data_IF_259484493332
#
_entry.id   IF_259484493332
#
_cell.length_a   1.000
_cell.length_b   1.000
_cell.length_c   1.000
_cell.angle_alpha   90.00
_cell.angle_beta   90.00
_cell.angle_gamma   90.00
#
_symmetry.space_group_name_H-M   'P 1'
#
loop_
_entity.id
_entity.type
_entity.pdbx_description
1 polymer ?
#
# COMPACT_ATOMS: atom_id res chain seq x y z
N UNK A 1 36.91 -67.68 -8.81
CA UNK A 1 36.32 -68.84 -8.60
C UNK A 1 35.03 -68.20 -8.28
N UNK A 2 34.12 -68.12 -8.89
CA UNK A 2 32.47 -67.58 -8.86
C UNK A 2 31.76 -67.40 -7.54
N UNK A 3 31.18 -65.92 -6.53
CA UNK A 3 29.78 -66.02 -7.20
C UNK A 3 29.30 -64.30 -7.02
N UNK A 4 28.62 -64.38 -8.36
CA UNK A 4 27.78 -63.34 -8.28
C UNK A 4 26.09 -63.32 -8.23
N UNK A 5 25.15 -63.49 -7.00
CA UNK A 5 24.04 -62.94 -6.93
C UNK A 5 23.64 -62.65 -5.37
N UNK A 6 23.92 -61.57 -5.17
CA UNK A 6 23.05 -60.84 -4.43
C UNK A 6 22.25 -59.74 -4.61
N UNK A 7 21.13 -59.43 -5.22
CA UNK A 7 20.35 -58.58 -5.74
C UNK A 7 19.12 -58.25 -4.68
N UNK A 8 19.56 -56.72 -4.11
CA UNK A 8 18.69 -56.07 -2.77
C UNK A 8 17.32 -55.94 -3.59
N UNK A 9 16.05 -55.95 -2.46
CA UNK A 9 14.59 -55.39 -2.90
C UNK A 9 14.30 -54.35 -3.87
N UNK A 10 13.41 -54.36 -4.66
CA UNK A 10 13.44 -53.06 -5.81
C UNK A 10 12.18 -52.37 -5.36
N UNK A 11 12.98 -51.02 -4.18
CA UNK A 11 12.12 -50.10 -4.11
C UNK A 11 11.21 -49.50 -5.52
N UNK A 12 10.16 -49.28 -5.38
CA UNK A 12 9.39 -49.24 -6.12
C UNK A 12 8.68 -47.85 -6.76
N UNK A 13 9.83 -46.97 -6.09
CA UNK A 13 9.82 -45.57 -5.90
C UNK A 13 11.30 -44.76 -6.70
N UNK A 14 11.47 -45.05 -7.17
CA UNK A 14 12.89 -44.68 -7.85
C UNK A 14 12.15 -43.73 -9.10
N UNK A 15 12.19 -42.82 -9.15
CA UNK A 15 11.79 -41.88 -9.92
C UNK A 15 13.47 -41.68 -10.63
N UNK A 16 13.48 -41.50 -11.97
CA UNK A 16 14.49 -41.64 -13.32
C UNK A 16 14.75 -39.89 -12.89
N UNK A 17 15.96 -39.53 -12.88
CA UNK A 17 16.29 -38.36 -12.99
C UNK A 17 16.22 -37.91 -14.58
N UNK A 18 14.86 -37.10 -15.20
CA UNK A 18 15.37 -36.69 -16.30
C UNK A 18 16.70 -35.87 -16.71
N UNK A 19 17.62 -36.89 -17.33
CA UNK A 19 18.57 -36.12 -17.98
C UNK A 19 18.50 -35.85 -19.65
N UNK A 20 17.76 -34.65 -20.00
CA UNK A 20 17.30 -34.47 -21.33
C UNK A 20 18.43 -33.40 -21.74
N UNK A 21 19.79 -33.61 -22.80
CA UNK A 21 20.62 -33.40 -23.53
C UNK A 21 21.33 -32.45 -23.58
N UNK A 22 22.42 -32.14 -24.08
CA UNK A 22 23.33 -30.95 -24.28
C UNK A 22 22.65 -30.16 -25.81
N UNK A 23 22.61 -28.85 -25.18
CA UNK A 23 21.73 -28.13 -26.01
C UNK A 23 23.48 -27.48 -26.99
N UNK A 24 23.83 -27.85 -27.80
CA UNK A 24 24.66 -27.37 -29.08
C UNK A 24 24.19 -26.21 -29.34
N UNK A 25 25.37 -25.48 -28.88
CA UNK A 25 25.27 -23.69 -29.59
C UNK A 25 25.01 -23.10 -30.70
N UNK A 26 24.18 -21.74 -30.56
CA UNK A 26 24.20 -21.33 -32.04
C UNK A 26 24.83 -20.52 -32.31
N UNK A 27 25.67 -19.94 -33.35
CA UNK A 27 26.38 -19.29 -33.69
C UNK A 27 25.96 -17.57 -32.92
N UNK A 28 26.93 -16.61 -32.93
CA UNK A 28 26.17 -14.87 -32.39
C UNK A 28 26.71 -14.44 -33.86
N UNK A 29 24.81 -14.19 -33.80
CA UNK A 29 24.61 -13.23 -35.42
C UNK A 29 25.15 -11.70 -34.50
N UNK A 30 25.96 -11.45 -35.04
CA UNK A 30 26.19 -9.96 -35.15
C UNK A 30 25.73 -8.92 -36.05
N UNK A 31 24.18 -8.74 -35.59
CA UNK A 31 24.06 -7.50 -36.39
C UNK A 31 24.57 -6.01 -35.72
N UNK A 32 25.32 -5.26 -36.60
CA UNK A 32 25.47 -3.75 -36.34
C UNK A 32 24.29 -2.96 -36.36
N UNK A 33 23.84 -2.10 -35.19
CA UNK A 33 23.62 -1.01 -35.37
C UNK A 33 22.32 -0.77 -35.22
N UNK A 34 21.88 -0.43 -33.70
CA UNK A 34 20.79 -0.38 -33.17
C UNK A 34 20.51 1.15 -31.91
N UNK A 35 20.31 2.50 -32.50
CA UNK A 35 20.59 3.26 -31.78
C UNK A 35 20.12 2.93 -30.14
N UNK A 36 20.55 3.47 -29.16
CA UNK A 36 19.85 3.10 -27.93
C UNK A 36 18.71 4.25 -27.74
N UNK A 37 17.67 4.23 -28.33
CA UNK A 37 16.73 4.53 -27.66
C UNK A 37 15.96 3.75 -26.27
N UNK A 38 16.41 4.50 -25.25
CA UNK A 38 16.59 3.86 -24.05
C UNK A 38 14.91 3.92 -24.08
N UNK A 39 13.67 2.51 -23.78
CA UNK A 39 12.38 2.49 -23.39
C UNK A 39 12.13 2.99 -21.91
N UNK A 40 11.32 3.83 -21.33
CA UNK A 40 11.13 4.14 -20.06
C UNK A 40 11.07 3.03 -19.47
N UNK A 41 11.91 2.64 -18.55
CA UNK A 41 11.81 1.87 -17.38
C UNK A 41 10.74 1.95 -16.45
N UNK A 42 9.29 1.36 -16.94
CA UNK A 42 8.13 1.36 -15.76
C UNK A 42 8.54 0.25 -14.83
N UNK A 43 8.61 0.63 -13.56
CA UNK A 43 8.68 0.50 -12.01
C UNK A 43 7.52 -1.04 -11.87
N UNK A 44 8.24 -2.16 -11.94
CA UNK A 44 8.02 -3.62 -11.43
C UNK A 44 6.93 -3.28 -10.54
N UNK A 45 5.46 -3.93 -10.71
CA UNK A 45 4.30 -4.13 -9.66
C UNK A 45 4.97 -3.87 -8.30
N UNK A 46 4.44 -4.09 -7.33
CA UNK A 46 4.33 -4.38 -5.33
C UNK A 46 4.20 -5.93 -5.85
N UNK A 47 4.93 -6.31 -4.70
CA UNK A 47 4.65 -8.14 -4.50
C UNK A 47 3.57 -7.54 -3.56
N UNK A 48 2.33 -9.00 -3.40
CA UNK A 48 1.23 -8.85 -2.52
C UNK A 48 1.41 -8.07 -1.22
N UNK A 49 2.32 -8.83 -0.59
CA UNK A 49 2.91 -8.61 0.79
C UNK A 49 3.13 -6.45 0.63
N UNK A 50 3.88 -6.46 0.43
CA UNK A 50 4.31 -4.75 0.26
C UNK A 50 3.25 -3.59 -0.01
N UNK A 51 2.40 -4.53 -1.35
CA UNK A 51 1.21 -3.98 -1.83
C UNK A 51 -0.28 -3.77 -0.22
N UNK A 52 0.01 -4.99 0.46
CA UNK A 52 -0.93 -4.67 2.09
C UNK A 52 0.12 -3.49 2.88
N UNK A 53 0.96 -4.12 2.72
CA UNK A 53 2.35 -3.07 3.49
C UNK A 53 1.70 -1.77 3.56
N UNK A 54 2.17 -1.40 2.53
CA UNK A 54 2.03 0.59 2.08
C UNK A 54 0.42 0.62 2.14
N UNK A 55 -0.50 0.10 1.97
CA UNK A 55 -1.85 0.03 1.93
C UNK A 55 -2.12 0.38 3.29
N UNK A 56 -1.96 -0.36 4.55
CA UNK A 56 -2.26 -0.19 5.63
C UNK A 56 -1.24 0.49 6.25
N UNK A 57 -0.06 0.94 5.68
CA UNK A 57 0.31 2.35 6.45
C UNK A 57 0.55 3.87 5.81
N UNK A 58 -0.43 3.79 4.86
CA UNK A 58 -1.38 4.90 4.25
C UNK A 58 -2.36 5.49 5.63
N UNK A 59 -3.23 4.56 5.88
CA UNK A 59 -3.88 4.63 7.24
C UNK A 59 -3.44 5.07 8.65
N UNK A 60 -2.22 4.22 9.01
CA UNK A 60 -1.49 4.57 9.84
C UNK A 60 -0.47 5.50 9.91
N UNK A 61 -0.22 6.19 8.88
CA UNK A 61 0.60 7.31 8.64
C UNK A 61 -0.47 8.76 8.73
N UNK A 62 -1.85 8.15 8.21
CA UNK A 62 -2.89 9.55 8.03
C UNK A 62 -2.77 9.94 9.39
N UNK A 63 -2.79 9.25 10.74
CA UNK A 63 -3.06 9.95 12.08
C UNK A 63 -1.67 10.71 12.24
N UNK A 64 -1.30 11.20 11.85
CA UNK A 64 0.07 12.42 11.59
C UNK A 64 -0.63 13.54 11.12
N UNK A 65 -1.22 13.24 9.60
CA UNK A 65 -1.86 14.07 9.05
C UNK A 65 -2.20 13.66 7.55
N UNK A 66 -2.62 14.42 6.69
CA UNK A 66 -2.83 13.80 5.13
C UNK A 66 -1.46 13.63 4.85
N UNK A 67 -0.04 14.14 5.11
CA UNK A 67 0.35 14.14 4.42
C UNK A 67 1.15 12.88 3.93
N UNK A 68 1.35 11.98 5.14
CA UNK A 68 1.62 10.55 4.88
C UNK A 68 1.00 9.74 3.65
N UNK A 69 -0.23 9.60 3.72
CA UNK A 69 -0.95 9.07 2.56
C UNK A 69 -0.67 9.85 1.59
N UNK A 70 -0.91 10.78 1.16
CA UNK A 70 -0.85 11.57 0.25
C UNK A 70 0.79 10.84 -0.66
N UNK A 71 1.65 11.14 0.20
CA UNK A 71 3.26 10.48 -0.34
C UNK A 71 3.09 9.16 -0.77
N UNK A 72 2.38 8.38 0.33
CA UNK A 72 2.35 6.99 -0.18
C UNK A 72 1.40 6.45 -0.94
N UNK A 73 0.43 7.10 -1.59
CA UNK A 73 -0.56 7.10 -2.51
C UNK A 73 0.38 7.95 -3.83
N UNK A 74 1.05 8.97 -3.95
CA UNK A 74 1.70 9.19 -4.75
C UNK A 74 2.94 8.24 -5.63
N UNK A 75 3.71 7.97 -4.39
CA UNK A 75 4.70 6.98 -4.55
C UNK A 75 4.17 5.54 -5.11
N UNK A 76 3.37 4.89 -4.74
CA UNK A 76 3.01 3.71 -4.93
C UNK A 76 1.16 2.98 -5.62
N UNK A 77 0.82 4.65 -6.14
CA UNK A 77 -0.70 4.26 -7.20
C UNK A 77 -0.16 3.66 -8.29
N UNK A 78 0.81 3.64 -8.85
CA UNK A 78 1.02 3.18 -10.21
C UNK A 78 1.32 1.62 -10.10
N UNK A 79 2.06 0.96 -8.84
CA UNK A 79 2.61 -0.34 -8.86
C UNK A 79 1.56 -1.10 -7.60
N UNK A 80 1.16 -0.43 -6.98
CA UNK A 80 0.05 -1.41 -6.13
C UNK A 80 -1.35 -0.82 -6.42
N UNK A 81 -2.34 -1.99 -6.64
CA UNK A 81 -3.62 -2.12 -7.13
C UNK A 81 -4.31 -1.52 -5.46
N UNK A 82 -3.70 -2.38 -4.67
CA UNK A 82 -4.60 -2.40 -2.97
C UNK A 82 -4.20 -1.21 -2.60
N UNK A 83 -2.91 -0.89 -2.56
CA UNK A 83 -2.54 0.63 -1.95
C UNK A 83 -2.35 1.89 -3.01
N UNK A 84 -3.08 1.92 -4.38
CA UNK A 84 -3.83 2.71 -5.05
C UNK A 84 -5.05 3.02 -4.30
N UNK A 85 -5.79 1.88 -3.61
CA UNK A 85 -7.47 2.15 -3.40
C UNK A 85 -7.49 2.77 -2.03
N UNK A 86 -6.70 2.01 -1.23
CA UNK A 86 -6.58 2.39 0.35
C UNK A 86 -6.02 3.48 0.50
N UNK A 87 -4.76 3.93 0.10
CA UNK A 87 -4.06 5.42 0.42
C UNK A 87 -4.94 6.81 -0.44
N UNK A 88 -5.51 5.95 -1.42
CA UNK A 88 -6.54 7.25 -1.65
C UNK A 88 -7.58 7.51 -0.99
N UNK A 89 -8.03 6.41 -0.11
CA UNK A 89 -9.03 6.45 0.83
C UNK A 89 -8.69 6.95 1.80
N UNK A 90 -7.87 6.48 2.48
CA UNK A 90 -6.78 7.26 3.90
C UNK A 90 -6.98 8.84 3.16
N UNK A 91 -6.32 9.09 2.36
CA UNK A 91 -6.06 10.14 1.83
C UNK A 91 -7.13 11.49 1.75
N UNK A 92 -8.19 11.02 1.06
CA UNK A 92 -9.35 11.94 1.34
C UNK A 92 -9.94 11.82 2.82
N UNK A 93 -9.82 10.81 3.67
CA UNK A 93 -10.42 11.06 4.76
C UNK A 93 -9.53 11.85 5.90
N UNK A 94 -8.51 11.60 5.67
CA UNK A 94 -7.36 12.82 6.19
C UNK A 94 -7.73 14.45 5.75
N UNK A 95 -7.63 14.76 4.33
CA UNK A 95 -8.40 15.59 4.04
C UNK A 95 -9.52 15.89 4.02
N UNK A 96 -10.60 15.26 4.54
CA UNK A 96 -12.09 15.38 5.62
C UNK A 96 -11.90 15.77 6.56
N UNK A 97 -11.03 15.49 7.62
CA UNK A 97 -10.62 15.43 9.07
C UNK A 97 -9.44 16.85 8.70
N UNK A 98 -8.75 17.54 8.01
CA UNK A 98 -7.93 18.92 7.89
C UNK A 98 -9.14 19.63 7.67
N UNK A 99 -10.02 19.58 6.54
CA UNK A 99 -11.66 20.63 6.95
C UNK A 99 -12.26 20.64 7.65
N UNK A 100 -12.74 19.87 8.37
CA UNK A 100 -13.55 19.95 9.81
C UNK A 100 -12.69 20.71 10.83
N UNK A 101 -11.21 20.41 10.82
CA UNK A 101 -10.36 21.42 12.17
C UNK A 101 -10.64 22.38 11.72
N UNK A 102 -9.57 22.98 10.32
CA UNK A 102 -10.11 24.17 9.77
C UNK A 102 -11.69 25.36 10.16
N UNK A 103 -12.74 24.38 9.63
CA UNK A 103 -13.72 24.92 10.06
C UNK A 103 -14.02 25.06 11.44
N UNK A 104 -13.68 23.92 12.56
CA UNK A 104 -13.77 24.41 14.08
C UNK A 104 -13.10 25.68 14.31
N UNK A 105 -11.48 25.48 13.87
CA UNK A 105 -10.37 26.69 14.15
C UNK A 105 -11.48 28.18 13.73
N UNK A 106 -11.83 28.32 12.42
CA UNK A 106 -12.37 29.24 12.33
C UNK A 106 -13.84 29.91 12.89
N UNK A 107 -14.75 29.15 13.17
CA UNK A 107 -16.06 29.20 14.09
C UNK A 107 -15.70 29.75 15.06
N UNK A 108 -14.51 28.72 15.85
CA UNK A 108 -14.45 29.21 17.19
C UNK A 108 -13.81 30.36 17.69
N UNK A 109 -12.80 30.67 16.93
CA UNK A 109 -12.49 32.13 16.62
C UNK A 109 -12.54 32.94 16.27
N UNK A 110 -14.09 32.92 15.54
CA UNK A 110 -15.03 33.94 15.42
C UNK A 110 -15.76 34.30 16.50
N UNK A 111 -16.27 33.00 17.09
CA UNK A 111 -17.50 33.45 17.98
C UNK A 111 -16.20 33.34 19.48
N UNK A 112 -15.13 33.32 19.08
CA UNK A 112 -14.65 33.78 20.29
C UNK A 112 -14.32 35.77 20.49
N UNK A 113 -14.13 36.26 19.09
CA UNK A 113 -14.42 37.52 19.39
C UNK A 113 -15.84 38.04 19.10
N UNK A 114 -16.55 38.01 19.04
CA UNK A 114 -17.73 38.20 19.41
C UNK A 114 -18.32 38.30 20.66
N UNK A 115 -17.92 37.23 21.76
CA UNK A 115 -18.78 36.84 22.46
C UNK A 115 -17.73 36.67 23.56
N UNK A 116 -16.78 37.66 23.69
CA UNK A 116 -15.67 37.78 24.60
C UNK A 116 -14.96 36.67 25.41
N UNK A 117 -14.78 35.67 24.69
CA UNK A 117 -14.08 34.68 24.64
C UNK A 117 -14.78 33.41 24.98
N UNK A 118 -15.83 33.44 25.29
CA UNK A 118 -16.96 32.19 25.51
C UNK A 118 -17.07 31.40 24.21
N UNK A 119 -17.24 31.92 22.81
CA UNK A 119 -17.29 31.23 22.01
C UNK A 119 -15.96 30.41 21.40
N UNK A 120 -15.01 30.29 22.16
CA UNK A 120 -13.53 29.86 22.28
C UNK A 120 -13.87 28.04 22.64
N UNK A 121 -14.98 28.26 23.61
CA UNK A 121 -15.05 26.67 24.22
C UNK A 121 -15.57 25.80 22.76
N UNK A 122 -15.62 26.12 21.80
CA UNK A 122 -16.03 25.33 21.10
C UNK A 122 -14.91 24.66 20.45
N UNK A 123 -13.78 25.41 20.55
CA UNK A 123 -12.41 24.55 19.88
C UNK A 123 -12.35 23.34 20.41
N UNK A 124 -13.06 22.89 21.56
CA UNK A 124 -12.90 21.41 22.48
C UNK A 124 -13.42 20.38 21.42
N UNK A 125 -14.30 20.65 20.57
CA UNK A 125 -14.79 19.52 19.01
C UNK A 125 -13.69 19.37 18.83
N UNK A 126 -12.38 19.99 18.28
CA UNK A 126 -11.54 19.56 17.68
C UNK A 126 -10.61 18.45 18.52
N UNK A 127 -10.73 17.83 19.77
CA UNK A 127 -9.98 17.20 20.42
C UNK A 127 -10.89 15.55 19.77
N UNK A 128 -12.51 15.98 20.09
CA UNK A 128 -13.36 15.21 19.93
C UNK A 128 -13.04 14.35 18.10
N UNK A 129 -12.94 15.53 17.37
CA UNK A 129 -13.08 15.45 15.51
C UNK A 129 -11.33 14.14 15.87
N UNK A 130 -9.95 14.68 16.40
CA UNK A 130 -9.28 13.78 16.49
C UNK A 130 -9.43 12.38 16.89
N UNK A 131 -9.38 12.17 18.37
CA UNK A 131 -10.24 10.85 18.46
C UNK A 131 -10.62 10.32 17.41
N UNK A 132 -11.81 10.83 17.22
CA UNK A 132 -12.60 9.72 15.95
C UNK A 132 -11.34 9.26 15.09
N UNK A 133 -10.75 10.45 14.29
CA UNK A 133 -9.49 10.28 13.38
C UNK A 133 -8.93 9.22 13.76
N UNK A 134 -8.33 9.15 14.68
CA UNK A 134 -7.61 7.97 15.62
C UNK A 134 -7.93 6.78 15.01
N UNK A 135 -9.77 6.64 16.04
CA UNK A 135 -9.98 5.40 16.00
C UNK A 135 -10.12 5.28 14.41
N UNK A 136 -10.61 5.88 13.60
CA UNK A 136 -10.96 5.51 12.29
C UNK A 136 -9.64 4.67 11.35
N UNK A 137 -8.55 5.64 11.19
CA UNK A 137 -7.23 5.34 11.04
C UNK A 137 -6.63 4.20 11.75
N UNK A 138 -6.93 3.46 13.06
CA UNK A 138 -6.33 2.26 13.20
C UNK A 138 -7.29 1.21 12.89
N UNK A 139 -8.55 1.30 12.57
CA UNK A 139 -9.44 0.11 12.11
C UNK A 139 -9.18 0.26 10.59
N UNK A 140 -8.64 1.25 10.09
CA UNK A 140 -8.49 1.25 8.33
C UNK A 140 -6.96 0.53 8.57
N UNK A 141 -6.09 0.40 9.07
CA UNK A 141 -4.88 -0.17 9.43
C UNK A 141 -4.92 -1.50 9.64
N UNK A 142 -5.95 -1.80 10.07
CA UNK A 142 -6.36 -3.18 10.98
C UNK A 142 -7.01 -3.86 9.64
N UNK A 143 -7.47 -3.48 8.72
CA UNK A 143 -8.12 -4.04 8.07
C UNK A 143 -7.71 -4.43 6.62
N UNK A 144 -6.40 -3.42 6.11
CA UNK A 144 -5.78 -2.80 5.15
C UNK A 144 -4.80 -3.93 5.35
N UNK A 145 -4.42 -4.38 6.37
CA UNK A 145 -3.24 -5.29 6.47
C UNK A 145 -3.67 -6.63 6.47
N UNK A 146 -5.06 -6.95 6.53
CA UNK A 146 -5.59 -7.87 6.34
C UNK A 146 -5.97 -8.48 4.87
N UNK A 147 -5.49 -7.47 3.70
CA UNK A 147 -6.13 -7.36 2.59
C UNK A 147 -7.77 -7.16 2.10
N UNK A 148 -7.92 -6.49 3.56
CA UNK A 148 -9.70 -5.67 3.24
C UNK A 148 -10.07 -4.27 3.20
N UNK A 149 -10.43 -3.98 1.84
CA UNK A 149 -10.93 -3.02 1.81
C UNK A 149 -11.61 -2.22 2.88
N UNK A 150 -10.82 -1.08 3.48
CA UNK A 150 -11.62 -0.29 4.38
C UNK A 150 -12.52 0.93 3.71
N UNK A 151 -13.19 1.13 4.14
CA UNK A 151 -14.41 2.18 3.34
C UNK A 151 -14.77 3.25 4.60
N UNK A 152 -13.88 4.48 4.60
CA UNK A 152 -14.43 5.37 6.07
C UNK A 152 -15.95 5.89 5.91
N UNK A 153 -16.77 5.85 6.95
CA UNK A 153 -18.12 6.50 6.81
C UNK A 153 -18.29 7.52 6.93
N UNK A 154 -17.24 8.98 7.11
CA UNK A 154 -17.46 9.77 6.99
C UNK A 154 -16.03 10.17 6.19
N UNK A 155 -15.63 10.17 4.73
CA UNK A 155 -14.80 10.84 3.98
C UNK A 155 -15.48 11.65 2.73
N UNK A 156 -14.79 12.57 2.29
CA UNK A 156 -15.38 13.42 0.81
C UNK A 156 -14.41 12.50 0.15
N UNK A 157 -14.60 11.95 -0.91
CA UNK A 157 -14.11 11.32 -2.19
C UNK A 157 -13.62 12.49 -2.82
N UNK A 158 -12.99 13.35 -2.88
CA UNK A 158 -12.52 14.52 -3.57
C UNK A 158 -11.46 13.90 -4.68
N UNK A 159 -10.76 12.65 -4.26
CA UNK A 159 -9.76 12.02 -5.14
C UNK A 159 -10.96 10.78 -6.01
N UNK A 160 -10.61 10.79 -7.14
CA UNK A 160 -11.16 9.29 -7.58
C UNK A 160 -10.43 8.35 -8.32
#
# INVERSE_FOLDING_TARGET
MSDPQAQPPGDSNYREPNVGQPQYGQPPNSQPGASPYSTPVVAAPLSEADDRQWASLAHLGGILSFLPSLIIWLVFKDRGRFTNTEAKEALNFQITLLIAYVAITVVSTFLALVTFGIGGLLAGLGWIVWLAGVIFSIMGFVQAKDGKNYRYPFALRLIK
#
